data_IF_081200257888
#
_entry.id   IF_081200257888
#
_cell.length_a   1.000
_cell.length_b   1.000
_cell.length_c   1.000
_cell.angle_alpha   90.00
_cell.angle_beta   90.00
_cell.angle_gamma   90.00
#
_symmetry.space_group_name_H-M   'P 1'
#
loop_
_entity.id
_entity.type
_entity.pdbx_description
1 polymer ?
#
# COMPACT_ATOMS: atom_id res chain seq x y z
N UNK A 1 30.25 -26.68 7.39
CA UNK A 1 28.99 -27.32 7.40
C UNK A 1 28.92 -28.13 6.21
N UNK A 2 28.90 -29.64 6.37
CA UNK A 2 29.27 -30.69 5.05
C UNK A 2 27.92 -30.43 4.51
N UNK A 3 27.82 -31.39 3.28
CA UNK A 3 26.76 -31.30 2.35
C UNK A 3 25.69 -32.49 2.45
N UNK A 4 24.32 -32.18 2.94
CA UNK A 4 23.97 -33.30 2.87
C UNK A 4 23.51 -34.43 2.18
N UNK A 5 23.73 -35.36 3.00
CA UNK A 5 24.04 -36.99 2.20
C UNK A 5 23.43 -37.73 1.69
N UNK A 6 21.82 -37.85 2.82
CA UNK A 6 20.93 -38.67 2.53
C UNK A 6 19.51 -37.56 1.82
N UNK A 7 18.51 -38.61 1.15
CA UNK A 7 17.88 -37.51 0.49
C UNK A 7 16.36 -37.14 1.60
N UNK A 8 16.07 -37.58 2.59
CA UNK A 8 15.64 -37.20 3.80
C UNK A 8 16.06 -35.42 4.18
N UNK A 9 17.38 -35.70 4.55
CA UNK A 9 18.08 -34.15 4.72
C UNK A 9 18.53 -33.04 3.73
N UNK A 10 18.35 -33.77 2.31
CA UNK A 10 18.34 -32.47 0.89
C UNK A 10 16.67 -32.14 0.75
N UNK A 11 15.52 -33.01 1.50
CA UNK A 11 13.90 -32.33 1.53
C UNK A 11 13.68 -31.64 2.63
N UNK A 12 14.42 -31.85 3.41
CA UNK A 12 14.26 -31.15 5.04
C UNK A 12 14.70 -29.75 4.79
N UNK A 13 16.57 -30.00 4.23
CA UNK A 13 17.25 -28.62 3.99
C UNK A 13 16.43 -27.93 2.67
N UNK A 14 15.79 -28.16 2.07
CA UNK A 14 14.91 -27.31 0.99
C UNK A 14 13.45 -26.89 1.50
N UNK A 15 13.06 -27.51 2.66
CA UNK A 15 11.75 -27.24 2.88
C UNK A 15 12.37 -26.02 3.82
N UNK A 16 13.44 -25.71 4.71
CA UNK A 16 13.70 -24.54 5.56
C UNK A 16 14.60 -24.17 4.29
N UNK A 17 15.00 -23.95 3.33
CA UNK A 17 15.31 -22.73 2.88
C UNK A 17 13.97 -21.95 1.68
N UNK A 18 13.28 -22.60 1.25
CA UNK A 18 12.03 -22.18 1.41
C UNK A 18 11.23 -21.44 2.33
N UNK A 19 11.18 -21.89 3.25
CA UNK A 19 10.79 -21.07 4.63
C UNK A 19 11.30 -19.73 4.59
N UNK A 20 12.95 -19.85 4.31
CA UNK A 20 13.75 -18.94 4.88
C UNK A 20 13.58 -17.57 3.67
N UNK A 21 13.24 -18.15 2.13
CA UNK A 21 13.33 -16.87 1.49
C UNK A 21 11.76 -16.41 1.40
N UNK A 22 10.75 -16.99 2.05
CA UNK A 22 9.21 -16.37 2.53
C UNK A 22 9.64 -15.38 3.29
N UNK A 23 10.23 -15.64 4.23
CA UNK A 23 10.38 -14.79 5.49
C UNK A 23 11.22 -13.33 4.87
N UNK A 24 12.22 -14.19 4.01
CA UNK A 24 13.07 -12.22 3.58
C UNK A 24 12.17 -11.98 2.73
N UNK A 25 11.21 -12.31 1.48
CA UNK A 25 10.61 -11.87 1.21
C UNK A 25 8.91 -10.98 1.75
N UNK A 26 8.44 -11.43 2.95
CA UNK A 26 7.71 -10.59 3.72
C UNK A 26 8.35 -9.89 4.35
N UNK A 27 9.55 -9.73 4.76
CA UNK A 27 10.47 -8.68 5.29
C UNK A 27 11.24 -7.29 4.30
N UNK A 28 11.25 -7.86 3.13
CA UNK A 28 11.62 -6.95 2.09
C UNK A 28 10.32 -6.66 1.85
N UNK A 29 8.87 -7.23 1.34
CA UNK A 29 7.68 -6.29 1.44
C UNK A 29 7.19 -5.23 2.11
N UNK A 30 7.61 -5.71 3.90
CA UNK A 30 7.09 -4.74 4.76
C UNK A 30 8.68 -3.34 4.74
N UNK A 31 9.24 -3.12 4.43
CA UNK A 31 10.86 -2.29 4.07
C UNK A 31 10.48 -1.57 3.20
N UNK A 32 10.12 -1.97 1.84
CA UNK A 32 10.37 -1.77 0.53
C UNK A 32 9.04 -1.74 -0.28
N UNK A 33 8.56 -0.58 -0.66
CA UNK A 33 7.09 0.15 -1.31
C UNK A 33 7.43 -1.11 -2.61
N UNK A 34 7.96 -1.31 -3.55
CA UNK A 34 8.23 -1.91 -4.70
C UNK A 34 8.48 -3.37 -4.54
N UNK A 35 9.17 -3.91 -3.56
CA UNK A 35 9.23 -5.27 -3.14
C UNK A 35 7.42 -5.84 -2.35
N UNK A 36 6.88 -4.86 -1.59
CA UNK A 36 5.36 -4.83 -1.65
C UNK A 36 4.86 -5.30 -2.61
N UNK A 37 4.66 -3.84 -3.86
CA UNK A 37 3.86 -3.92 -5.29
C UNK A 37 4.13 -4.87 -6.03
N UNK A 38 5.03 -5.82 -6.21
CA UNK A 38 5.56 -7.09 -6.75
C UNK A 38 4.96 -7.87 -6.26
N UNK A 39 4.61 -8.72 -4.77
CA UNK A 39 4.09 -9.57 -4.10
C UNK A 39 2.60 -9.40 -3.90
N UNK A 40 1.93 -7.96 -3.83
CA UNK A 40 0.49 -8.18 -4.38
C UNK A 40 0.00 -7.65 -5.36
N UNK A 41 0.79 -7.56 -6.54
CA UNK A 41 0.48 -6.93 -7.92
C UNK A 41 1.49 -7.60 -8.52
N UNK A 42 1.56 -8.70 -8.82
CA UNK A 42 3.02 -9.10 -10.02
C UNK A 42 2.48 -8.78 -11.10
N UNK A 43 1.91 -8.39 -11.88
CA UNK A 43 1.89 -7.89 -13.31
C UNK A 43 2.03 -6.17 -13.05
N UNK A 44 2.96 -5.98 -11.98
CA UNK A 44 3.16 -4.20 -11.82
C UNK A 44 4.42 -4.16 -12.20
N UNK A 45 4.68 -3.42 -13.52
CA UNK A 45 5.77 -3.14 -14.38
C UNK A 45 6.58 -2.55 -13.71
N UNK A 46 7.86 -2.23 -12.99
CA UNK A 46 8.49 -1.06 -12.22
C UNK A 46 9.56 -0.55 -13.26
N UNK A 47 9.49 0.80 -13.82
CA UNK A 47 10.34 1.62 -14.30
C UNK A 47 11.36 2.40 -13.09
N UNK A 48 12.20 3.48 -13.72
CA UNK A 48 13.28 3.95 -13.06
C UNK A 48 12.63 4.75 -12.30
N UNK A 49 11.37 5.54 -12.73
CA UNK A 49 10.62 6.56 -11.84
C UNK A 49 10.29 6.01 -10.46
N UNK A 50 9.64 4.57 -10.68
CA UNK A 50 8.49 4.02 -9.47
C UNK A 50 9.43 3.87 -8.72
N UNK A 51 11.13 4.21 -8.26
CA UNK A 51 11.86 2.91 -7.59
C UNK A 51 12.17 4.70 -6.95
N UNK A 52 12.58 6.02 -7.86
CA UNK A 52 12.57 6.88 -7.06
C UNK A 52 11.76 7.60 -6.36
N UNK A 53 10.38 7.39 -6.66
CA UNK A 53 9.14 7.44 -6.30
C UNK A 53 9.02 7.03 -4.30
N UNK A 54 9.28 5.42 -5.12
CA UNK A 54 8.77 4.87 -4.07
C UNK A 54 10.34 5.12 -2.08
N UNK A 55 11.38 5.74 -3.22
CA UNK A 55 12.02 5.97 -1.67
C UNK A 55 11.88 7.26 -1.11
N UNK A 56 10.96 7.74 -2.20
CA UNK A 56 10.43 9.50 -1.19
C UNK A 56 9.25 8.94 -0.21
N UNK A 57 8.67 8.06 -0.94
CA UNK A 57 7.43 7.85 0.03
C UNK A 57 7.74 7.17 1.43
N UNK A 58 8.98 6.12 0.93
CA UNK A 58 9.36 5.58 2.43
C UNK A 58 9.84 6.53 3.02
N UNK A 59 10.55 7.79 2.73
CA UNK A 59 11.22 9.09 3.52
C UNK A 59 9.60 9.49 4.48
N UNK A 60 8.42 9.88 3.09
CA UNK A 60 7.65 10.22 4.16
C UNK A 60 7.07 9.42 4.71
N UNK A 61 6.36 7.82 5.24
CA UNK A 61 6.17 6.74 6.24
C UNK A 61 7.00 7.05 7.20
N UNK A 62 8.25 7.22 7.37
CA UNK A 62 9.32 7.24 8.00
C UNK A 62 9.13 8.31 9.03
N UNK A 63 8.59 9.93 8.35
CA UNK A 63 8.16 11.31 9.06
C UNK A 63 9.57 12.00 8.57
N UNK A 64 10.30 11.21 7.62
CA UNK A 64 11.55 12.37 7.44
C UNK A 64 11.00 13.14 6.20
N UNK A 65 10.43 13.13 5.66
CA UNK A 65 9.64 13.77 5.04
C UNK A 65 8.00 14.45 5.29
N UNK A 66 7.37 15.43 5.44
CA UNK A 66 6.71 16.34 5.70
C UNK A 66 5.19 16.37 4.75
N UNK A 67 5.71 16.83 3.33
CA UNK A 67 5.30 17.13 2.12
C UNK A 67 5.81 16.92 1.02
N UNK A 68 5.28 16.46 -0.04
CA UNK A 68 6.10 16.51 -1.11
C UNK A 68 5.05 16.12 -2.26
N UNK A 69 5.65 16.78 -3.22
CA UNK A 69 4.84 17.22 -4.31
C UNK A 69 5.31 16.27 -5.29
N UNK A 70 4.47 15.56 -6.67
CA UNK A 70 5.27 14.46 -7.62
C UNK A 70 4.84 15.59 -9.03
N UNK A 71 5.91 15.46 -9.75
CA UNK A 71 5.08 15.80 -11.25
C UNK A 71 5.25 14.97 -12.16
N UNK A 72 4.92 14.33 -12.97
CA UNK A 72 5.05 12.72 -13.51
C UNK A 72 4.01 13.35 -14.59
N UNK A 73 4.67 12.88 -15.63
CA UNK A 73 3.72 12.74 -17.08
C UNK A 73 2.29 11.57 -16.82
N UNK A 74 1.28 11.89 -17.19
CA UNK A 74 0.25 10.66 -17.39
C UNK A 74 0.59 9.13 -18.43
N UNK A 75 0.25 8.02 -17.89
CA UNK A 75 -0.37 7.01 -17.97
C UNK A 75 1.94 6.47 -17.65
N UNK A 76 2.63 6.96 -16.59
CA UNK A 76 3.45 6.40 -15.88
C UNK A 76 3.45 5.69 -14.78
N UNK A 77 2.33 5.36 -14.38
CA UNK A 77 1.93 4.38 -13.29
C UNK A 77 1.68 5.32 -11.95
N UNK A 78 1.78 6.43 -12.07
CA UNK A 78 2.14 7.09 -10.55
C UNK A 78 1.03 7.10 -10.00
N UNK A 79 -0.72 6.79 -10.13
CA UNK A 79 -1.30 6.75 -9.42
C UNK A 79 -1.58 5.25 -8.74
N UNK A 80 -1.56 4.12 -9.38
CA UNK A 80 -1.07 3.17 -8.90
C UNK A 80 -0.24 3.18 -7.47
N UNK A 81 0.86 3.62 -8.26
CA UNK A 81 2.11 3.29 -6.74
C UNK A 81 1.35 4.62 -5.82
N UNK A 82 0.66 6.07 -6.20
CA UNK A 82 0.68 6.71 -4.99
C UNK A 82 -0.49 6.77 -4.04
N UNK A 83 -1.91 6.22 -5.06
CA UNK A 83 -3.22 6.41 -5.10
C UNK A 83 -3.97 4.51 -4.18
N UNK A 84 -3.35 3.85 -4.57
CA UNK A 84 -3.52 2.26 -4.25
C UNK A 84 -2.70 1.93 -3.55
N UNK A 85 -1.43 1.61 -4.35
CA UNK A 85 -0.46 0.88 -3.50
C UNK A 85 -0.06 1.42 -1.84
N UNK A 86 0.65 3.08 -2.10
CA UNK A 86 0.91 3.79 -0.85
C UNK A 86 0.36 3.74 0.19
N UNK A 87 -1.25 3.90 0.28
CA UNK A 87 -2.32 3.75 1.33
C UNK A 87 -2.30 2.24 1.70
N UNK A 88 -1.99 1.18 1.22
CA UNK A 88 -2.47 0.06 1.31
C UNK A 88 -0.76 -0.55 2.30
N UNK A 89 0.12 0.06 1.69
CA UNK A 89 1.64 -0.36 2.51
C UNK A 89 1.54 0.53 3.65
N UNK A 90 1.30 2.02 3.59
CA UNK A 90 1.35 2.46 4.85
C UNK A 90 0.63 2.23 6.27
N UNK A 91 -1.26 1.32 5.52
CA UNK A 91 -1.72 0.84 7.04
C UNK A 91 -1.03 -0.70 7.28
N UNK A 92 -0.41 -0.91 6.39
CA UNK A 92 0.22 -2.20 6.77
C UNK A 92 1.35 -1.92 8.00
N UNK A 93 2.03 -0.87 7.67
CA UNK A 93 3.04 -0.50 9.23
C UNK A 93 2.57 0.32 10.01
N UNK A 94 1.31 0.97 9.99
CA UNK A 94 0.46 1.88 10.88
C UNK A 94 -1.05 1.55 10.76
N UNK A 95 -1.41 0.32 11.53
CA UNK A 95 -2.99 -0.62 11.29
C UNK A 95 -4.32 0.62 12.07
N UNK A 96 -3.30 1.81 12.77
CA UNK A 96 -4.40 2.42 13.39
C UNK A 96 -4.30 3.67 13.30
N UNK A 97 -3.64 3.93 12.13
CA UNK A 97 -3.48 5.37 11.55
C UNK A 97 -5.04 5.95 10.70
N UNK A 98 -4.89 7.15 10.40
CA UNK A 98 -6.20 7.62 9.47
C UNK A 98 -5.60 8.23 8.28
N UNK A 99 -6.18 7.71 6.36
CA UNK A 99 -6.05 7.99 5.47
C UNK A 99 -6.80 9.06 5.13
N UNK A 100 -6.82 9.81 4.34
CA UNK A 100 -7.22 10.37 3.75
C UNK A 100 -7.15 10.50 2.05
N UNK A 101 -7.86 10.33 1.06
CA UNK A 101 -7.42 10.41 -0.02
C UNK A 101 -8.46 11.12 -0.73
N UNK A 102 -7.86 12.11 -1.57
CA UNK A 102 -8.23 12.92 -2.40
C UNK A 102 -8.41 13.34 -4.35
N UNK A 103 -8.74 13.09 -5.40
CA UNK A 103 -9.14 12.87 -6.44
C UNK A 103 -10.26 14.14 -6.75
N UNK A 104 -9.79 14.34 -8.13
CA UNK A 104 -10.66 15.38 -8.62
C UNK A 104 -12.37 15.04 -8.82
N UNK A 105 -13.10 13.71 -8.48
CA UNK A 105 -14.14 13.45 -8.66
C UNK A 105 -14.03 12.12 -7.31
N UNK A 106 -15.57 12.37 -6.47
CA UNK A 106 -15.70 11.79 -5.71
C UNK A 106 -15.94 10.17 -6.07
N UNK A 107 -16.73 9.45 -7.49
CA UNK A 107 -16.23 8.35 -7.93
C UNK A 107 -14.86 8.02 -7.83
N UNK A 108 -14.05 8.62 -8.61
CA UNK A 108 -12.39 8.30 -8.48
C UNK A 108 -11.80 7.92 -7.14
N UNK A 109 -12.06 8.91 -6.27
CA UNK A 109 -11.71 8.57 -4.71
C UNK A 109 -12.08 7.27 -4.47
N UNK A 110 -13.79 7.02 -4.48
CA UNK A 110 -14.28 5.76 -3.96
C UNK A 110 -13.89 4.47 -4.53
N UNK A 111 -13.55 4.22 -5.91
CA UNK A 111 -13.15 3.53 -6.19
C UNK A 111 -11.42 3.19 -6.18
N UNK A 112 -10.59 4.51 -5.53
CA UNK A 112 -9.31 4.23 -5.05
C UNK A 112 -9.60 3.35 -3.75
N UNK A 113 -10.37 4.14 -3.15
CA UNK A 113 -10.64 3.76 -2.03
C UNK A 113 -11.58 1.90 -1.75
N UNK A 114 -12.12 1.49 -2.84
CA UNK A 114 -12.39 0.56 -3.16
C UNK A 114 -11.45 -0.94 -2.96
N UNK A 115 -10.74 -0.23 -4.12
CA UNK A 115 -9.23 -1.20 -4.36
C UNK A 115 -8.62 -1.33 -3.12
N UNK A 116 -7.64 -0.04 -2.30
CA UNK A 116 -7.36 -0.33 -1.31
C UNK A 116 -7.85 -1.27 -0.31
N UNK A 117 -8.95 -0.99 -0.22
CA UNK A 117 -9.81 -2.22 1.18
C UNK A 117 -9.79 -3.73 0.58
N UNK A 118 -9.79 -3.29 -0.87
CA UNK A 118 -10.07 -5.22 -1.40
C UNK A 118 -8.67 -5.52 -1.30
N UNK A 119 -7.49 -5.10 -1.33
CA UNK A 119 -6.11 -5.43 -1.39
C UNK A 119 -5.84 -5.81 0.05
N UNK A 120 -6.02 -4.83 1.41
CA UNK A 120 -6.07 -5.47 2.66
C UNK A 120 -6.78 -6.64 2.90
N UNK A 121 -7.91 -6.94 1.99
CA UNK A 121 -8.87 -8.32 2.70
C UNK A 121 -8.24 -9.32 1.80
N UNK A 122 -7.37 -9.30 0.98
CA UNK A 122 -6.40 -10.02 0.08
C UNK A 122 -5.83 -11.26 1.07
N UNK A 123 -5.84 -12.43 0.87
CA UNK A 123 -4.32 -13.37 0.87
C UNK A 123 -2.90 -12.68 1.36
N UNK A 124 -2.96 -12.18 0.07
CA UNK A 124 -1.51 -12.24 -0.55
C UNK A 124 -0.90 -10.79 0.90
N UNK A 125 -1.90 -9.80 1.41
CA UNK A 125 -1.61 -8.49 1.64
C UNK A 125 -1.30 -9.45 3.24
N UNK A 126 -2.35 -10.57 3.59
CA UNK A 126 -2.54 -10.74 5.08
C UNK A 126 -1.22 -11.56 5.30
N UNK A 127 -0.64 -12.49 4.48
CA UNK A 127 0.85 -12.77 4.55
C UNK A 127 1.93 -12.24 4.65
N UNK A 128 1.64 -10.38 4.75
CA UNK A 128 3.16 -9.44 4.39
C UNK A 128 2.20 -8.89 5.74
N UNK A 129 1.14 -8.30 6.36
CA UNK A 129 0.82 -7.74 7.12
C UNK A 129 -0.14 -8.46 7.73
N UNK A 130 -0.48 -9.20 8.70
CA UNK A 130 -1.37 -10.19 9.38
C UNK A 130 -2.12 -9.73 10.65
N UNK A 131 -1.57 -8.90 11.10
CA UNK A 131 -1.86 -7.83 11.95
C UNK A 131 -3.27 -6.36 11.55
N UNK A 132 -2.86 -6.29 10.52
CA UNK A 132 -3.97 -5.40 9.88
C UNK A 132 -5.17 -5.92 8.77
N UNK A 133 -6.34 -5.65 9.76
CA UNK A 133 -7.71 -6.32 9.12
C UNK A 133 -8.83 -5.29 9.19
N UNK A 134 -9.60 -5.55 8.03
CA UNK A 134 -10.49 -4.44 8.25
C UNK A 134 -11.90 -4.27 9.43
N UNK A 135 -12.23 -3.92 9.74
CA UNK A 135 -13.18 -3.51 10.72
C UNK A 135 -14.93 -4.26 9.87
N UNK A 136 -15.49 -4.72 11.17
CA UNK A 136 -17.16 -5.46 10.44
C UNK A 136 -18.27 -4.68 10.17
N UNK A 137 -17.87 -3.15 10.90
CA UNK A 137 -19.45 -2.66 10.46
C UNK A 137 -19.03 -1.57 9.35
N UNK A 138 -17.75 -1.16 9.10
CA UNK A 138 -17.48 -0.04 8.61
C UNK A 138 -17.03 -0.72 6.52
N UNK A 139 -17.80 -0.19 6.07
CA UNK A 139 -17.29 -1.66 4.99
C UNK A 139 -17.69 -0.54 3.72
N UNK A 140 -18.19 0.88 3.70
CA UNK A 140 -18.19 1.97 2.79
C UNK A 140 -17.24 1.86 1.20
N UNK A 141 -17.41 1.90 0.28
CA UNK A 141 -16.14 2.34 -0.83
C UNK A 141 -15.46 3.23 -0.41
N UNK A 142 -16.35 4.74 0.20
CA UNK A 142 -15.43 5.72 0.30
C UNK A 142 -15.52 6.23 1.71
N UNK A 143 -15.67 5.18 3.07
CA UNK A 143 -15.12 5.09 4.40
C UNK A 143 -15.24 3.89 4.69
N UNK A 144 -13.96 3.50 5.06
CA UNK A 144 -13.82 2.31 5.84
C UNK A 144 -12.99 2.44 7.02
N UNK A 145 -12.72 1.25 7.91
CA UNK A 145 -11.87 1.28 8.80
C UNK A 145 -11.00 -0.12 9.01
N UNK A 146 -10.23 -0.23 9.70
CA UNK A 146 -9.65 -1.32 10.20
C UNK A 146 -9.86 -1.66 11.36
N UNK A 147 -9.74 -2.70 11.77
CA UNK A 147 -9.90 -3.34 13.18
C UNK A 147 -9.41 -2.60 14.71
N UNK A 148 -8.14 -2.35 13.88
CA UNK A 148 -7.61 -1.66 15.15
C UNK A 148 -7.39 -0.06 14.74
N UNK A 149 -8.23 0.69 14.80
CA UNK A 149 -8.51 1.69 14.38
C UNK A 149 -8.23 2.76 13.67
N UNK A 150 -7.73 2.27 12.52
CA UNK A 150 -7.28 3.07 11.48
C UNK A 150 -8.60 3.26 10.92
N UNK A 151 -8.40 4.41 9.85
CA UNK A 151 -9.34 4.84 9.34
C UNK A 151 -9.01 5.03 7.61
N UNK A 152 -9.48 4.96 6.48
CA UNK A 152 -9.24 4.95 5.06
C UNK A 152 -10.94 6.16 4.78
N UNK A 153 -10.43 7.76 4.15
CA UNK A 153 -11.84 8.19 3.87
C UNK A 153 -11.38 9.17 2.32
N UNK A 154 -12.17 8.76 1.45
CA UNK A 154 -12.01 9.02 0.12
C UNK A 154 -12.97 10.24 -0.18
N UNK A 155 -12.81 10.95 -0.96
CA UNK A 155 -13.49 12.37 -1.27
C UNK A 155 -12.95 13.26 -2.17
N UNK A 156 -14.45 13.09 -3.26
CA UNK A 156 -13.77 14.37 -4.65
C UNK A 156 -13.69 15.70 -3.81
N UNK A 157 -12.91 16.59 -4.96
CA UNK A 157 -13.19 17.82 -4.95
C UNK A 157 -14.66 18.56 -4.49
N UNK A 158 -14.24 19.68 -3.11
CA UNK A 158 -15.82 19.95 -3.24
C UNK A 158 -16.59 18.92 -1.71
N UNK A 159 -15.56 17.89 -1.60
CA UNK A 159 -16.41 17.15 -0.36
C UNK A 159 -15.88 17.84 0.65
N UNK A 160 -17.09 17.32 1.82
CA UNK A 160 -16.53 17.83 3.52
C UNK A 160 -15.38 17.21 3.91
N UNK A 161 -14.28 17.64 3.88
CA UNK A 161 -13.19 17.27 4.82
C UNK A 161 -13.22 17.89 6.14
N UNK A 162 -14.17 18.74 6.86
CA UNK A 162 -14.05 19.73 7.84
C UNK A 162 -14.34 19.01 9.08
N UNK A 163 -13.61 18.95 10.47
CA UNK A 163 -13.43 17.91 11.09
C UNK A 163 -12.69 16.61 11.19
N UNK A 164 -11.97 16.06 10.27
CA UNK A 164 -11.42 15.20 9.98
C UNK A 164 -10.12 15.05 10.42
N UNK A 165 -9.05 14.51 10.58
CA UNK A 165 -7.77 14.63 11.09
C UNK A 165 -6.74 13.47 9.79
N UNK A 166 -5.51 13.28 9.54
CA UNK A 166 -4.88 12.51 8.81
C UNK A 166 -3.84 12.14 9.05
N UNK A 167 -2.88 10.70 9.23
CA UNK A 167 -1.54 10.67 9.38
C UNK A 167 -1.01 11.08 7.87
N UNK A 168 -2.08 10.13 7.21
CA UNK A 168 -1.39 10.05 5.67
C UNK A 168 -2.28 11.10 4.94
N UNK A 169 -2.41 12.32 3.91
CA UNK A 169 -2.90 12.73 2.95
C UNK A 169 -2.46 12.20 1.48
N UNK A 170 -3.25 11.94 1.05
CA UNK A 170 -2.86 11.53 -0.89
C UNK A 170 -3.87 12.42 -1.23
N UNK A 171 -3.43 13.08 -2.29
CA UNK A 171 -3.37 14.16 -3.53
C UNK A 171 -3.25 13.66 -4.49
N UNK A 172 -4.27 13.16 -5.21
CA UNK A 172 -3.94 12.88 -6.93
C UNK A 172 -5.12 13.74 -8.14
N UNK A 173 -4.32 13.71 -9.07
CA UNK A 173 -4.94 14.97 -10.03
C UNK A 173 -6.08 15.84 -9.22
N UNK A 174 -5.66 17.06 -8.79
CA UNK A 174 -6.80 17.86 -8.06
C UNK A 174 -6.81 19.00 -9.28
N UNK A 175 -5.88 19.00 -10.18
CA UNK A 175 -6.62 19.83 -11.29
C UNK A 175 -7.74 19.33 -12.30
N UNK A 176 -8.31 19.86 -12.92
CA UNK A 176 -9.00 19.83 -14.09
C UNK A 176 -8.41 20.54 -15.07
N UNK A 177 -8.14 19.62 -16.25
CA UNK A 177 -7.78 20.27 -17.83
C UNK A 177 -9.02 21.07 -18.71
N UNK A 178 -10.08 21.43 -17.57
CA UNK A 178 -11.03 21.96 -18.16
C UNK A 178 -10.59 23.69 -17.98
N UNK A 179 -9.60 24.23 -19.09
CA UNK A 179 -9.82 25.37 -19.18
C UNK A 179 -11.13 25.92 -20.37
#
# INVERSE_FOLDING_TARGET
MSAPQSREEKEALLGLLEERIKRLEIKASQNDLISFAKKVYPNYSVGAHHRHMARIFKDVVEGKKKRVIINIAPRHGKSELTSYLLPAWYLGLHPDHQIIMATHTASLSEDFGGRVRNLIASEEYAEIFPKTKLAEDKKGAGSWATSTGGKYYAVGVGGALAGRGANLLVIDDPHSEQD
#
